data_IF_370618004115
#
_entry.id   IF_370618004115
#
_cell.length_a   1.000
_cell.length_b   1.000
_cell.length_c   1.000
_cell.angle_alpha   90.00
_cell.angle_beta   90.00
_cell.angle_gamma   90.00
#
_symmetry.space_group_name_H-M   'P 1'
#
loop_
_entity.id
_entity.type
_entity.pdbx_description
1 polymer ?
#
# COMPACT_ATOMS: atom_id res chain seq x y z
N UNK A 1 7.19 21.86 30.94
CA UNK A 1 6.79 21.53 29.91
C UNK A 1 6.39 20.26 29.19
N UNK A 2 4.82 20.82 29.13
CA UNK A 2 3.72 20.02 28.93
C UNK A 2 3.43 19.57 27.32
N UNK A 3 3.38 17.94 27.05
CA UNK A 3 3.52 17.72 25.61
C UNK A 3 2.29 17.97 24.64
N UNK A 4 1.32 19.10 25.11
CA UNK A 4 0.94 19.78 24.08
C UNK A 4 1.51 20.76 23.90
N UNK A 5 2.52 21.52 24.26
CA UNK A 5 3.62 22.25 23.86
C UNK A 5 4.26 22.36 22.49
N UNK A 6 4.38 20.92 22.51
CA UNK A 6 5.23 20.25 21.56
C UNK A 6 4.43 19.74 20.14
N UNK A 7 3.08 20.00 20.07
CA UNK A 7 2.05 19.75 19.13
C UNK A 7 2.33 20.44 17.84
N UNK A 8 2.40 20.41 16.81
CA UNK A 8 2.35 21.06 15.65
C UNK A 8 0.89 21.34 15.11
N UNK A 9 0.58 23.02 14.37
CA UNK A 9 -0.39 23.02 14.16
C UNK A 9 -1.32 22.70 13.34
N UNK A 10 -2.48 23.33 13.65
CA UNK A 10 -3.92 21.97 13.44
C UNK A 10 -3.53 21.95 11.70
N UNK A 11 -2.94 22.81 10.98
CA UNK A 11 -2.90 22.88 9.62
C UNK A 11 -1.79 21.96 9.55
N UNK A 12 -0.35 21.94 10.36
CA UNK A 12 0.62 20.98 9.72
C UNK A 12 0.11 19.57 10.12
N UNK A 13 -0.80 19.02 11.11
CA UNK A 13 -1.62 17.91 11.15
C UNK A 13 -2.60 17.06 10.35
N UNK A 14 -2.90 18.26 9.80
CA UNK A 14 -4.20 17.69 8.58
C UNK A 14 -3.61 17.68 7.23
N UNK A 15 -2.04 18.50 7.24
CA UNK A 15 -1.75 17.55 5.94
C UNK A 15 -0.93 16.55 6.17
N UNK A 16 -0.07 16.09 7.00
CA UNK A 16 0.01 14.97 7.53
C UNK A 16 -0.91 13.59 7.39
N UNK A 17 -1.93 14.31 7.75
CA UNK A 17 -3.41 12.66 7.75
C UNK A 17 -3.41 12.94 6.33
N UNK A 18 -3.82 13.95 5.40
CA UNK A 18 -4.11 14.03 3.60
C UNK A 18 -2.52 13.11 3.09
N UNK A 19 -1.60 13.39 3.55
CA UNK A 19 -0.16 12.42 2.94
C UNK A 19 -0.26 11.26 3.84
N UNK A 20 -0.55 10.71 4.94
CA UNK A 20 -0.43 9.85 5.37
C UNK A 20 -1.62 8.70 4.45
N UNK A 21 -3.29 9.48 4.19
CA UNK A 21 -4.22 9.11 3.98
C UNK A 21 -3.56 8.64 2.42
N UNK A 22 -3.05 9.87 1.67
CA UNK A 22 -2.76 9.29 0.13
C UNK A 22 -1.80 7.94 0.14
N UNK A 23 -0.48 7.74 1.32
CA UNK A 23 0.10 7.04 0.94
C UNK A 23 -0.19 5.81 1.32
N UNK A 24 -1.20 5.92 2.18
CA UNK A 24 -2.48 4.21 2.49
C UNK A 24 -3.31 4.05 2.01
N UNK A 25 -3.14 4.60 0.64
CA UNK A 25 -5.21 4.70 -0.26
C UNK A 25 -6.16 4.23 0.72
N UNK A 26 -6.32 5.56 2.09
CA UNK A 26 -7.27 5.27 3.00
C UNK A 26 -8.95 5.46 1.94
N UNK A 27 -8.85 6.22 0.96
CA UNK A 27 -10.24 6.69 0.36
C UNK A 27 -10.49 5.57 -0.66
N UNK A 28 -9.64 4.71 -1.26
CA UNK A 28 -9.72 2.74 -1.70
C UNK A 28 -10.25 1.74 -0.90
N UNK A 29 -9.86 2.20 0.30
CA UNK A 29 -9.74 1.32 1.41
C UNK A 29 -11.36 1.36 1.67
N UNK A 30 -11.39 3.06 2.63
CA UNK A 30 -12.90 2.80 2.47
C UNK A 30 -14.18 2.77 1.73
N UNK A 31 -13.63 2.65 0.77
CA UNK A 31 -14.58 2.19 -0.55
C UNK A 31 -14.83 0.76 -0.83
N UNK A 32 -13.80 0.34 -0.77
CA UNK A 32 -14.23 -1.44 -0.77
C UNK A 32 -14.37 -2.06 0.44
N UNK A 33 -14.37 -1.44 1.53
CA UNK A 33 -15.11 -1.89 2.81
C UNK A 33 -17.01 -1.65 3.02
N UNK A 34 -17.21 -0.69 1.98
CA UNK A 34 -18.97 -1.12 1.39
C UNK A 34 -19.15 -1.90 0.64
N UNK A 35 -18.19 -1.90 -0.37
CA UNK A 35 -18.84 -2.63 -2.14
C UNK A 35 -18.83 -4.04 -1.72
N UNK A 36 -19.60 -4.60 -2.52
CA UNK A 36 -19.64 -6.15 -2.10
C UNK A 36 -18.90 -6.58 -2.67
N UNK A 37 -18.10 -7.95 -1.65
CA UNK A 37 -17.01 -8.29 -2.39
C UNK A 37 -16.84 -9.19 -3.72
N UNK A 38 -15.84 -9.09 -4.29
CA UNK A 38 -15.79 -9.68 -5.46
C UNK A 38 -16.18 -11.14 -5.49
N UNK A 39 -16.80 -11.74 -6.87
CA UNK A 39 -16.38 -12.71 -7.03
C UNK A 39 -15.50 -13.56 -6.80
N UNK A 40 -15.38 -14.91 -6.21
CA UNK A 40 -14.40 -15.68 -5.72
C UNK A 40 -14.79 -17.06 -7.19
N UNK A 41 -15.92 -17.43 -7.77
CA UNK A 41 -16.05 -17.74 -8.53
C UNK A 41 -15.27 -17.96 -10.07
N UNK A 42 -14.79 -19.49 -10.13
CA UNK A 42 -14.04 -18.70 -11.60
C UNK A 42 -14.62 -18.78 -12.61
N UNK A 43 -15.92 -19.02 -12.96
CA UNK A 43 -16.78 -18.56 -14.25
C UNK A 43 -17.17 -17.11 -14.16
N UNK A 44 -16.65 -15.86 -12.83
CA UNK A 44 -16.96 -14.92 -13.14
C UNK A 44 -16.14 -14.10 -13.18
N UNK A 45 -14.64 -15.07 -13.15
CA UNK A 45 -12.71 -14.36 -13.48
C UNK A 45 -12.89 -14.05 -15.23
N UNK A 46 -12.47 -13.23 -15.09
CA UNK A 46 -12.36 -12.30 -16.68
C UNK A 46 -11.15 -13.70 -17.33
N UNK A 47 -11.71 -13.85 -18.20
CA UNK A 47 -10.48 -14.98 -19.12
C UNK A 47 -9.62 -14.15 -19.86
N UNK A 48 -8.65 -14.61 -20.06
CA UNK A 48 -7.93 -14.12 -21.05
C UNK A 48 -6.75 -13.05 -20.83
N UNK A 49 -6.93 -12.98 -19.16
CA UNK A 49 -5.85 -12.19 -18.17
C UNK A 49 -4.33 -12.88 -18.54
N UNK A 50 -3.76 -12.06 -19.37
CA UNK A 50 -2.48 -12.50 -19.74
C UNK A 50 -1.58 -12.55 -18.39
N UNK A 51 -0.48 -13.43 -18.15
CA UNK A 51 0.08 -13.02 -16.95
C UNK A 51 1.20 -11.93 -16.67
N UNK A 52 1.38 -11.13 -15.89
CA UNK A 52 1.91 -10.00 -15.84
C UNK A 52 3.27 -10.54 -16.19
N UNK A 53 4.11 -9.99 -16.90
CA UNK A 53 6.04 -10.35 -16.71
C UNK A 53 6.38 -9.89 -15.64
N UNK A 54 7.16 -10.78 -14.55
CA UNK A 54 7.42 -10.13 -13.09
C UNK A 54 9.20 -10.15 -13.97
N UNK A 55 9.97 -8.69 -13.68
CA UNK A 55 11.30 -8.53 -13.80
C UNK A 55 11.97 -8.24 -12.94
N UNK A 56 12.85 -9.10 -12.53
CA UNK A 56 14.06 -8.30 -11.42
C UNK A 56 15.36 -7.52 -11.92
N UNK A 57 14.65 -6.33 -11.10
CA UNK A 57 15.42 -5.05 -10.75
C UNK A 57 16.99 -5.56 -11.10
N UNK A 58 17.73 -4.37 -11.11
CA UNK A 58 19.00 -4.58 -10.04
C UNK A 58 18.76 -3.54 -8.74
N UNK A 59 18.01 -3.08 -8.72
CA UNK A 59 18.07 -2.51 -7.55
C UNK A 59 17.57 -3.50 -6.43
N UNK A 60 16.72 -4.63 -7.11
CA UNK A 60 16.18 -5.36 -6.18
C UNK A 60 16.72 -6.74 -6.06
N UNK A 61 17.74 -6.86 -7.03
CA UNK A 61 19.16 -7.25 -6.39
C UNK A 61 20.28 -7.16 -5.27
N UNK A 62 20.05 -5.82 -5.57
CA UNK A 62 21.26 -5.57 -4.51
C UNK A 62 20.30 -4.86 -3.08
N UNK A 63 18.92 -4.93 -2.92
CA UNK A 63 18.28 -5.16 -1.79
C UNK A 63 18.13 -6.61 -1.35
N UNK A 64 18.21 -7.56 -2.03
CA UNK A 64 17.79 -8.71 -1.83
C UNK A 64 19.37 -9.44 -1.36
N UNK A 65 20.54 -8.98 -1.79
CA UNK A 65 21.98 -9.05 -1.17
C UNK A 65 22.24 -8.36 -0.03
N UNK A 66 21.84 -7.23 0.00
CA UNK A 66 22.21 -6.66 1.13
C UNK A 66 21.32 -7.05 2.39
N UNK A 67 19.83 -7.80 2.11
CA UNK A 67 19.12 -8.65 3.33
C UNK A 67 19.46 -10.14 3.63
N UNK A 68 20.56 -10.42 2.55
CA UNK A 68 20.94 -11.73 3.21
C UNK A 68 19.88 -13.03 3.22
N UNK A 69 18.64 -12.67 1.91
CA UNK A 69 17.85 -13.52 2.43
C UNK A 69 18.02 -15.11 2.06
N UNK A 70 18.11 -15.63 2.96
CA UNK A 70 18.30 -16.61 3.07
C UNK A 70 16.98 -17.62 2.59
N UNK A 71 16.71 -17.61 1.74
CA UNK A 71 15.70 -18.12 0.85
C UNK A 71 15.62 -20.21 0.94
N UNK A 72 16.46 -20.89 1.89
CA UNK A 72 16.19 -22.28 2.23
C UNK A 72 14.39 -22.82 1.45
#
# INVERSE_FOLDING_TARGET
>A
MTSYDDLETPAQMRADCLQVGRHLRLERAARAAVEPAPSLLYADFPREVRKRDVTVSDAAARIAAALHLHLD
#
